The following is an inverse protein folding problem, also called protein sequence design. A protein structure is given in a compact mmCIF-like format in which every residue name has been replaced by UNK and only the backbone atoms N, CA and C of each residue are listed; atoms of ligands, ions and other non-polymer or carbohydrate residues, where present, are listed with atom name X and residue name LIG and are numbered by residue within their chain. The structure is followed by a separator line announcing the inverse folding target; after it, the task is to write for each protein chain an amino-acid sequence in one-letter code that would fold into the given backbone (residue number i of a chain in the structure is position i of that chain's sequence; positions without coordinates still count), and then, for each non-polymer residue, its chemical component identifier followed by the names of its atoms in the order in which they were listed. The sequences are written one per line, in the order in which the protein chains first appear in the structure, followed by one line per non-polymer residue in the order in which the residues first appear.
data_IF_764701246613
#
_entry.id   IF_764701246613
#
_cell.length_a   1.000
_cell.length_b   1.000
_cell.length_c   1.000
_cell.angle_alpha   90.00
_cell.angle_beta   90.00
_cell.angle_gamma   90.00
#
_symmetry.space_group_name_H-M   'P 1'
#
loop_
_entity.id
_entity.type
_entity.pdbx_description
1 polymer ?
#
# COMPACT_ATOMS: atom_id res chain seq x y z
N UNK A 1 2.94 9.82 -5.07
CA UNK A 1 4.57 9.74 -5.79
C UNK A 1 5.10 9.20 -4.38
N UNK A 2 6.90 9.16 -5.49
CA UNK A 2 8.00 8.70 -4.33
C UNK A 2 9.14 9.07 -4.97
N UNK A 3 10.41 9.65 -4.20
CA UNK A 3 11.37 10.26 -4.75
C UNK A 3 12.29 8.66 -5.00
N UNK A 4 12.63 8.54 -6.22
CA UNK A 4 14.01 6.92 -6.53
C UNK A 4 15.08 8.44 -6.22
N UNK A 5 15.82 7.75 -5.60
CA UNK A 5 17.11 8.72 -5.13
C UNK A 5 18.55 8.42 -6.28
N UNK A 6 18.11 7.10 -6.60
CA UNK A 6 19.18 6.42 -7.39
C UNK A 6 19.43 6.99 -8.56
N UNK A 7 18.05 7.59 -9.23
CA UNK A 7 18.21 7.88 -10.70
C UNK A 7 17.75 9.78 -10.39
N UNK A 8 17.89 10.41 -9.44
CA UNK A 8 17.35 11.39 -8.52
C UNK A 8 16.47 11.90 -9.65
N UNK A 9 15.21 10.98 -9.28
CA UNK A 9 13.79 10.91 -10.35
C UNK A 9 12.67 11.09 -9.24
N UNK A 10 11.60 11.33 -9.52
CA UNK A 10 10.21 11.57 -8.87
C UNK A 10 9.51 10.35 -9.93
N UNK A 11 8.17 9.50 -8.59
CA UNK A 11 7.59 8.64 -10.00
C UNK A 11 6.47 8.56 -9.16
N UNK A 12 5.46 8.88 -10.32
CA UNK A 12 4.18 9.63 -10.11
C UNK A 12 3.21 8.29 -10.64
N UNK A 13 2.09 8.47 -9.76
CA UNK A 13 1.19 8.10 -10.24
C UNK A 13 0.14 9.18 -10.65
N UNK A 14 -0.04 8.68 -12.30
CA UNK A 14 -0.65 9.36 -12.82
C UNK A 14 -1.96 8.56 -13.31
N UNK A 15 -3.03 8.78 -12.65
CA UNK A 15 -4.04 7.97 -11.93
C UNK A 15 -5.01 8.46 -13.29
N UNK A 16 -5.57 9.24 -13.56
CA UNK A 16 -6.44 9.53 -14.62
C UNK A 16 -5.73 8.92 -16.09
N UNK A 17 -4.96 9.03 -16.26
CA UNK A 17 -3.87 8.72 -17.82
C UNK A 17 -3.50 6.95 -17.75
N UNK A 18 -4.26 6.69 -16.47
CA UNK A 18 -3.99 5.25 -16.40
C UNK A 18 -2.85 4.76 -16.28
N UNK A 19 -1.19 5.38 -15.73
CA UNK A 19 0.02 5.11 -15.55
C UNK A 19 0.97 5.30 -14.85
N UNK A 20 2.13 4.80 -14.73
CA UNK A 20 3.09 5.65 -13.58
C UNK A 20 4.27 6.30 -14.89
N UNK A 21 4.44 7.21 -13.87
CA UNK A 21 5.40 8.08 -14.95
C UNK A 21 6.58 8.81 -14.08
N UNK A 22 8.10 8.45 -14.50
CA UNK A 22 9.52 9.08 -13.72
C UNK A 22 9.70 10.27 -14.61
N UNK A 23 10.21 11.40 -13.53
CA UNK A 23 9.97 12.60 -14.01
C UNK A 23 11.56 12.94 -13.35
N UNK A 24 12.34 13.65 -14.28
CA UNK A 24 13.76 14.05 -13.56
C UNK A 24 13.41 15.07 -12.75
N UNK A 25 13.93 15.27 -11.20
CA UNK A 25 14.08 16.22 -10.71
C UNK A 25 15.01 17.44 -10.66
N UNK A 26 15.43 17.38 -11.69
CA UNK A 26 16.28 18.37 -11.92
C UNK A 26 16.41 18.35 -13.47
N UNK A 27 16.45 20.06 -13.83
CA UNK A 27 16.55 19.82 -15.54
C UNK A 27 15.90 19.17 -17.13
N UNK A 28 14.86 18.31 -16.19
CA UNK A 28 13.54 17.51 -17.13
C UNK A 28 12.64 18.65 -16.98
N UNK A 29 12.41 18.68 -18.71
CA UNK A 29 10.97 19.02 -19.11
C UNK A 29 9.97 18.07 -19.84
N UNK A 30 9.97 16.77 -19.46
CA UNK A 30 9.35 15.64 -19.86
C UNK A 30 9.74 14.51 -19.06
N UNK A 31 8.27 14.05 -18.31
CA UNK A 31 8.41 12.55 -18.17
C UNK A 31 8.34 11.05 -18.53
N UNK A 32 8.85 10.44 -18.47
CA UNK A 32 8.99 8.84 -19.07
C UNK A 32 7.58 8.10 -18.50
N UNK A 33 7.07 7.86 -19.57
CA UNK A 33 5.48 6.37 -18.54
C UNK A 33 6.57 5.38 -18.51
N UNK A 34 6.53 4.80 -16.94
CA UNK A 34 7.14 3.66 -17.27
C UNK A 34 6.57 2.41 -16.84
N UNK A 35 5.30 2.36 -16.33
CA UNK A 35 3.97 1.43 -16.43
C UNK A 35 2.76 2.12 -16.88
N UNK A 36 2.22 0.93 -17.88
CA UNK A 36 0.68 1.36 -18.79
C UNK A 36 -0.21 1.08 -18.12
N UNK A 37 -1.68 1.27 -17.98
CA UNK A 37 -2.93 0.62 -18.23
C UNK A 37 -3.24 -0.26 -16.75
N UNK A 38 -2.38 0.49 -16.10
CA UNK A 38 -2.74 1.07 -14.69
C UNK A 38 -3.50 2.34 -13.58
N UNK A 39 -4.91 1.25 -12.95
CA UNK A 39 -5.07 2.69 -12.05
C UNK A 39 -4.38 2.88 -10.71
N UNK A 40 -3.70 3.77 -11.01
CA UNK A 40 -2.55 3.52 -9.74
C UNK A 40 -2.90 4.88 -8.76
N UNK A 41 -3.16 4.16 -7.64
CA UNK A 41 -3.75 5.52 -6.34
C UNK A 41 -2.64 5.30 -5.58
N UNK A 42 -1.67 4.55 -5.24
CA UNK A 42 -0.40 4.55 -3.82
C UNK A 42 0.84 3.34 -4.82
N UNK A 43 2.25 4.12 -4.75
CA UNK A 43 3.11 3.12 -5.16
C UNK A 43 3.98 3.49 -3.93
N UNK A 44 4.76 2.64 -3.76
CA UNK A 44 6.10 2.69 -3.01
C UNK A 44 7.30 1.80 -3.82
N UNK A 45 8.76 1.88 -3.33
CA UNK A 45 9.82 1.17 -4.04
C UNK A 45 10.66 0.65 -2.59
N UNK A 46 11.02 -0.63 -2.97
CA UNK A 46 12.23 -1.58 -2.02
C UNK A 46 13.30 -0.46 -1.88
N UNK A 47 14.21 -1.82 -1.18
CA UNK A 47 16.09 -0.89 -1.06
C UNK A 47 16.37 -1.26 -2.51
N UNK A 48 15.89 -2.60 -3.30
CA UNK A 48 16.54 -3.39 -4.40
C UNK A 48 16.18 -2.53 -5.79
N UNK A 49 15.55 -1.55 -5.43
CA UNK A 49 14.86 -0.31 -6.43
C UNK A 49 13.03 -1.15 -7.55
N UNK A 50 12.84 -2.45 -6.92
CA UNK A 50 11.50 -3.21 -7.42
C UNK A 50 10.32 -1.94 -7.09
N UNK A 51 9.17 -1.66 -7.82
CA UNK A 51 8.09 -0.51 -7.36
C UNK A 51 7.04 -1.68 -7.53
N UNK A 52 6.25 -0.94 -6.17
CA UNK A 52 5.00 -1.62 -6.25
C UNK A 52 4.05 -1.08 -6.14
N UNK A 53 2.79 -0.69 -7.35
CA UNK A 53 1.93 -0.05 -7.41
C UNK A 53 0.41 -0.59 -7.07
N UNK A 54 -0.41 0.08 -6.22
CA UNK A 54 -1.98 -0.67 -6.06
C UNK A 54 -2.32 -0.64 -7.71
N UNK A 55 -3.14 -1.05 -8.14
CA UNK A 55 -4.08 -1.20 -9.35
C UNK A 55 -5.37 -1.33 -8.25
N UNK A 56 -6.06 -0.32 -8.25
CA UNK A 56 -7.60 0.18 -7.94
C UNK A 56 -8.25 -0.70 -8.55
N UNK A 57 -8.42 -0.64 -9.96
CA UNK A 57 -9.67 -1.70 -10.48
C UNK A 57 -9.35 -2.80 -10.34
N UNK A 58 -8.30 -4.02 -10.31
CA UNK A 58 -8.03 -5.54 -9.95
C UNK A 58 -8.28 -5.37 -8.70
N UNK A 59 -8.03 -4.29 -7.78
CA UNK A 59 -8.18 -4.58 -6.39
C UNK A 59 -6.84 -5.78 -5.92
N UNK A 60 -5.75 -5.19 -6.64
CA UNK A 60 -4.21 -5.55 -6.31
C UNK A 60 -3.20 -4.46 -6.44
N UNK A 61 -2.21 -5.35 -5.95
CA UNK A 61 -0.77 -4.73 -5.56
C UNK A 61 0.18 -5.85 -6.95
N UNK A 62 0.80 -4.83 -7.58
CA UNK A 62 1.85 -5.34 -8.64
C UNK A 62 3.58 -4.73 -8.35
N UNK A 63 4.00 -5.86 -8.39
CA UNK A 63 5.29 -5.78 -7.82
C UNK A 63 6.06 -5.62 -9.68
N UNK A 64 6.88 -4.28 -9.64
CA UNK A 64 7.45 -4.81 -11.08
C UNK A 64 9.15 -4.33 -10.77
N UNK A 65 10.14 -5.03 -11.30
CA UNK A 65 11.56 -5.21 -11.41
C UNK A 65 11.79 -4.28 -12.44
N UNK A 66 13.44 -3.51 -12.58
CA UNK A 66 13.53 -2.46 -13.30
C UNK A 66 13.57 -3.03 -14.73
N UNK A 67 12.64 -2.54 -15.73
CA UNK A 67 12.57 -3.15 -16.87
C UNK A 67 11.57 -3.62 -17.28
N UNK A 68 10.52 -4.03 -16.35
CA UNK A 68 9.71 -4.68 -16.13
C UNK A 68 8.05 -3.45 -16.27
N UNK A 69 7.35 -4.11 -16.96
CA UNK A 69 6.11 -3.28 -17.59
C UNK A 69 5.05 -3.79 -17.47
N UNK A 70 4.85 -5.62 -17.13
CA UNK A 70 3.83 -6.17 -16.70
C UNK A 70 3.90 -6.66 -15.31
N UNK A 71 4.78 -6.36 -14.42
CA UNK A 71 5.03 -6.30 -13.18
C UNK A 71 4.30 -8.15 -12.36
N UNK A 72 4.50 -8.40 -11.47
CA UNK A 72 3.50 -9.50 -10.83
C UNK A 72 2.79 -9.10 -10.16
N UNK A 73 1.65 -10.06 -9.49
CA UNK A 73 0.84 -10.36 -8.45
C UNK A 73 2.00 -10.53 -7.10
N UNK A 74 2.16 -8.79 -6.08
CA UNK A 74 2.60 -9.15 -4.84
C UNK A 74 1.25 -9.17 -3.91
N UNK A 75 0.40 -9.10 -4.31
CA UNK A 75 -0.79 -9.07 -3.12
C UNK A 75 -2.29 -8.76 -3.69
N UNK A 76 -2.98 -9.97 -3.10
CA UNK A 76 -4.23 -9.56 -3.92
C UNK A 76 -4.40 -10.65 -5.45
N UNK A 77 -5.20 -9.99 -6.21
CA UNK A 77 -4.88 -10.64 -7.89
C UNK A 77 -6.40 -12.08 -7.42
N UNK A 78 -6.54 -11.89 -6.63
CA UNK A 78 -8.27 -13.18 -6.97
C UNK A 78 -9.56 -12.69 -6.49
N UNK A 79 -9.41 -11.30 -7.83
CA UNK A 79 -11.00 -10.31 -7.85
C UNK A 79 -10.80 -9.60 -6.52
N UNK A 80 -11.77 -8.47 -6.67
CA UNK A 80 -11.86 -7.90 -5.55
C UNK A 80 -12.96 -8.62 -4.30
N UNK A 81 -13.17 -8.41 -3.10
CA UNK A 81 -13.52 -9.11 -1.92
C UNK A 81 -12.67 -8.94 -0.83
N UNK A 82 -12.91 -9.40 0.39
CA UNK A 82 -12.93 -9.67 1.72
C UNK A 82 -12.03 -11.14 2.19
N UNK A 83 -12.17 -11.76 1.57
CA UNK A 83 -10.85 -13.43 2.09
C UNK A 83 -9.31 -12.57 2.36
N UNK A 84 -9.25 -13.42 2.99
CA UNK A 84 -7.35 -13.14 2.95
C UNK A 84 -6.81 -13.20 1.55
N UNK A 85 -6.64 -13.49 0.33
CA UNK A 85 -6.60 -13.42 -0.67
C UNK A 85 -6.86 -12.25 -1.69
N UNK A 86 -8.11 -11.77 -1.31
CA UNK A 86 -8.37 -10.33 -1.97
C UNK A 86 -7.98 -9.68 -0.91
N UNK A 87 -8.57 -8.15 -2.00
CA UNK A 87 -8.77 -6.87 -1.62
C UNK A 87 -10.22 -6.19 -2.18
N UNK A 88 -10.43 -5.20 -1.20
CA UNK A 88 -11.40 -4.41 -2.13
C UNK A 88 -11.04 -3.05 -1.75
N UNK A 89 -10.68 -2.22 -3.13
CA UNK A 89 -10.42 -0.82 -3.18
C UNK A 89 -8.82 -0.53 -2.82
N UNK A 90 -7.91 -1.31 -2.86
CA UNK A 90 -6.98 -0.78 -2.04
C UNK A 90 -6.36 0.43 -1.98
N UNK A 91 -5.70 1.23 -1.29
CA UNK A 91 -5.80 2.92 -1.73
C UNK A 91 -3.69 3.18 -1.42
N UNK A 92 -3.05 1.97 -0.76
CA UNK A 92 -1.99 2.44 -0.58
C UNK A 92 -1.27 0.99 -0.04
N UNK A 93 0.34 1.09 -0.44
CA UNK A 93 1.09 0.19 -0.30
C UNK A 93 2.30 0.22 0.63
N UNK A 94 2.85 -0.42 1.49
CA UNK A 94 4.46 -0.23 1.88
C UNK A 94 4.84 -1.81 1.80
N UNK A 95 5.93 -1.51 1.72
CA UNK A 95 7.27 -2.90 1.49
C UNK A 95 8.02 -2.56 2.91
N UNK A 96 8.00 -3.21 3.58
CA UNK A 96 8.85 -3.92 4.63
C UNK A 96 10.61 -3.83 3.99
N UNK A 97 11.41 -4.63 5.02
CA UNK A 97 12.95 -4.94 4.18
C UNK A 97 12.90 -6.69 4.42
N UNK A 98 11.90 -7.01 5.11
CA UNK A 98 11.59 -8.32 4.85
C UNK A 98 10.81 -8.91 3.35
N UNK A 99 10.51 -7.77 2.60
CA UNK A 99 9.76 -8.00 1.45
C UNK A 99 8.55 -8.14 1.77
N UNK A 100 7.97 -7.91 2.96
CA UNK A 100 6.39 -8.44 2.87
C UNK A 100 5.78 -6.78 2.69
N UNK A 101 4.85 -6.96 2.00
CA UNK A 101 3.83 -5.80 1.20
C UNK A 101 2.56 -5.99 2.06
N UNK A 102 2.73 -4.43 2.63
CA UNK A 102 1.20 -3.97 3.47
C UNK A 102 0.94 -3.09 2.67
N UNK A 103 -0.90 -3.90 2.56
CA UNK A 103 -1.49 -3.10 1.93
C UNK A 103 -3.00 -2.49 2.30
N UNK A 104 -3.19 -1.08 2.62
CA UNK A 104 -4.30 -0.27 3.16
C UNK A 104 -5.59 -0.61 2.55
N UNK A 105 -6.23 -1.83 2.73
CA UNK A 105 -7.39 -2.15 2.10
C UNK A 105 -9.04 -1.72 2.73
N UNK A 106 -8.59 -0.30 1.84
CA UNK A 106 -9.57 0.60 2.17
C UNK A 106 -11.08 -0.18 2.84
N UNK A 107 -12.07 -0.87 1.77
CA UNK A 107 -12.68 -1.02 1.43
C UNK A 107 -13.17 -1.77 2.48
N UNK A 108 -12.62 -2.60 2.73
CA UNK A 108 -12.51 -4.10 3.94
C UNK A 108 -12.19 -3.47 5.42
N UNK A 109 -12.15 -2.38 5.62
CA UNK A 109 -11.60 -1.35 6.58
C UNK A 109 -10.79 -2.40 7.43
N UNK A 110 -9.25 -2.45 6.95
CA UNK A 110 -8.52 -3.06 7.32
C UNK A 110 -6.87 -2.89 6.63
N UNK A 111 -6.00 -3.37 7.25
CA UNK A 111 -4.25 -3.29 6.63
C UNK A 111 -4.16 -5.16 6.68
N UNK A 112 -4.23 -5.05 4.95
CA UNK A 112 -3.44 -6.46 4.67
C UNK A 112 -1.83 -6.83 5.03
N UNK A 113 -1.28 -7.73 5.54
CA UNK A 113 0.12 -7.94 5.18
C UNK A 113 0.00 -9.44 4.04
N UNK A 114 1.12 -9.27 2.94
CA UNK A 114 1.65 -10.44 2.65
C UNK A 114 2.95 -10.81 2.71
N UNK A 115 3.48 -12.03 3.15
CA UNK A 115 4.86 -11.67 2.62
C UNK A 115 5.66 -12.30 1.27
N UNK A 116 6.58 -12.13 1.09
CA UNK A 116 6.78 -12.50 -0.49
C UNK A 116 6.71 -13.67 -1.08
N UNK A 117 6.16 -14.36 -1.58
CA UNK A 117 5.53 -15.13 -2.16
C UNK A 117 4.35 -16.31 -1.70
N UNK A 118 3.76 -15.01 -0.63
CA UNK A 118 2.59 -16.06 -0.56
C UNK A 118 0.79 -15.78 -0.88
N UNK A 119 0.29 -16.54 -0.85
CA UNK A 119 -0.62 -16.68 -1.91
C UNK A 119 -1.64 -15.90 -1.03
N UNK A 120 -1.98 -16.20 0.59
CA UNK A 120 -2.60 -15.25 1.58
C UNK A 120 -2.27 -14.32 1.72
N UNK A 121 -3.00 -13.45 2.47
CA UNK A 121 -2.67 -12.59 3.36
C UNK A 121 -3.38 -12.96 4.96
N UNK A 122 -2.65 -11.80 6.03
CA UNK A 122 -2.96 -11.81 7.20
C UNK A 122 -3.30 -10.36 7.41
N UNK A 123 -4.37 -10.46 8.32
CA UNK A 123 -4.88 -9.12 8.81
C UNK A 123 -3.84 -8.58 10.11
N UNK A 124 -2.83 -7.55 9.28
CA UNK A 124 -1.88 -6.86 10.28
C UNK A 124 -2.60 -5.57 11.39
N UNK A 125 -3.67 -4.86 11.40
CA UNK A 125 -4.81 -3.69 11.90
C UNK A 125 -6.18 -4.19 11.18
N UNK A 126 -7.01 -3.63 12.21
CA UNK A 126 -8.10 -3.93 11.98
C UNK A 126 -8.92 -5.31 11.72
N UNK A 127 -10.02 -4.97 10.68
CA UNK A 127 -10.69 -6.43 10.29
C UNK A 127 -11.95 -6.46 11.00
N UNK A 128 -12.13 -5.95 12.19
CA UNK A 128 -13.10 -6.23 12.91
C UNK A 128 -14.40 -4.94 12.41
N UNK A 129 -14.83 -5.26 11.21
CA UNK A 129 -15.64 -4.18 10.82
C UNK A 129 -15.07 -2.73 10.56
N UNK A 130 -16.15 -1.69 10.07
CA UNK A 130 -15.86 -0.54 10.51
C UNK A 130 -16.28 -0.34 11.55
N UNK A 131 -16.00 1.09 11.85
CA UNK A 131 -15.96 1.82 13.53
C UNK A 131 -14.27 1.90 14.29
N UNK A 132 -14.92 2.85 15.75
CA UNK A 132 -13.45 3.09 16.05
C UNK A 132 -13.16 2.38 17.20
N UNK A 133 -13.51 1.33 17.44
CA UNK A 133 -12.91 0.47 18.14
C UNK A 133 -11.47 0.44 18.48
N UNK A 134 -10.98 -0.42 19.30
CA UNK A 134 -9.40 -0.64 19.56
C UNK A 134 -8.96 -2.02 18.27
N UNK A 135 -9.77 -2.71 17.85
CA UNK A 135 -10.00 -3.86 17.05
C UNK A 135 -9.97 -3.10 15.39
N UNK A 136 -10.56 -1.68 15.46
CA UNK A 136 -11.62 -1.62 13.94
C UNK A 136 -10.66 -0.54 13.40
N UNK A 137 -10.49 -0.30 12.62
CA UNK A 137 -10.09 1.09 11.36
C UNK A 137 -11.17 1.69 10.31
N UNK A 138 -11.19 2.67 9.84
CA UNK A 138 -12.10 3.00 9.36
C UNK A 138 -11.63 3.68 7.60
N UNK A 139 -12.17 2.80 7.04
CA UNK A 139 -11.55 3.57 5.72
C UNK A 139 -9.92 3.93 5.59
N UNK A 140 -8.91 2.98 5.86
CA UNK A 140 -7.13 3.59 6.33
C UNK A 140 -7.03 3.83 4.67
N UNK A 141 -6.23 4.68 4.78
CA UNK A 141 -5.38 5.25 3.62
C UNK A 141 -4.02 5.14 3.86
N UNK A 142 -3.34 4.91 4.88
CA UNK A 142 -1.83 4.92 4.93
C UNK A 142 -1.49 4.18 5.63
N UNK A 143 -0.42 3.13 5.56
CA UNK A 143 0.40 2.59 6.71
C UNK A 143 1.84 2.41 6.72
N UNK A 144 2.49 2.48 7.14
CA UNK A 144 4.20 2.31 7.54
C UNK A 144 4.32 1.42 8.60
N UNK A 145 4.95 0.55 8.20
CA UNK A 145 5.98 -0.35 9.18
C UNK A 145 7.32 0.06 9.93
N UNK A 146 7.47 0.26 11.28
CA UNK A 146 9.23 0.15 11.63
C UNK A 146 9.94 -1.44 11.50
N UNK A 147 11.23 -1.29 12.20
CA UNK A 147 11.59 -2.71 12.24
C UNK A 147 10.76 -3.50 12.92
N UNK A 148 10.29 -2.95 13.93
CA UNK A 148 10.02 -4.02 15.03
C UNK A 148 8.82 -4.77 14.52
N UNK A 149 8.31 -4.34 13.00
CA UNK A 149 6.90 -4.55 12.62
C UNK A 149 6.03 -4.09 13.04
N UNK A 150 5.93 -2.79 13.58
CA UNK A 150 4.82 -2.40 14.55
C UNK A 150 4.30 -1.57 13.42
N UNK A 151 2.78 -1.85 13.17
CA UNK A 151 2.67 -0.85 12.18
C UNK A 151 1.64 0.49 12.59
N UNK A 152 2.10 1.54 11.76
CA UNK A 152 1.33 3.10 11.80
C UNK A 152 0.21 2.87 10.83
N UNK A 153 -1.03 3.34 11.22
CA UNK A 153 -1.95 3.10 10.48
C UNK A 153 -2.66 4.57 10.22
N UNK A 154 -2.87 5.34 9.23
CA UNK A 154 -3.80 6.12 9.25
C UNK A 154 -5.23 6.00 9.01
N UNK A 155 -5.88 5.89 10.04
CA UNK A 155 -7.67 5.73 10.10
C UNK A 155 -8.35 6.87 9.83
N UNK A 156 -8.00 7.11 8.60
CA UNK A 156 -8.60 8.24 7.93
C UNK A 156 -10.18 8.98 8.33
N UNK A 157 -10.79 7.90 8.34
CA UNK A 157 -12.46 7.92 8.88
C UNK A 157 -12.62 8.49 10.38
N UNK A 158 -12.15 8.33 10.89
CA UNK A 158 -11.84 8.38 12.21
C UNK A 158 -10.77 9.45 12.76
N UNK A 159 -10.41 10.23 11.90
CA UNK A 159 -9.14 10.83 12.04
C UNK A 159 -7.87 10.90 12.79
N UNK A 160 -7.26 9.92 12.97
CA UNK A 160 -6.66 9.19 14.11
C UNK A 160 -5.84 8.22 13.21
N UNK A 161 -4.47 8.24 14.20
CA UNK A 161 -3.33 7.28 13.53
C UNK A 161 -3.67 6.35 14.75
N UNK A 162 -3.92 5.52 13.87
CA UNK A 162 -3.49 3.77 15.30
C UNK A 162 -2.24 3.35 15.23
N UNK A 163 -1.55 2.50 16.67
CA UNK A 163 -0.29 1.98 16.27
C UNK A 163 -0.61 0.66 16.77
N UNK A 164 -0.43 -0.73 15.69
CA UNK A 164 -0.42 -2.15 15.95
C UNK A 164 0.66 -2.63 16.67
N UNK A 165 0.74 -3.62 17.57
CA UNK A 165 1.96 -3.80 17.70
C UNK A 165 2.06 -5.11 16.57
N UNK A 166 3.48 -5.67 16.87
CA UNK A 166 3.57 -6.89 15.76
C UNK A 166 2.79 -8.01 17.02
N UNK A 167 1.76 -8.60 16.01
CA UNK A 167 0.90 -9.87 16.35
C UNK A 167 0.11 -9.50 17.61
N UNK A 168 -0.19 -8.02 17.95
CA UNK A 168 -1.34 -7.91 18.54
C UNK A 168 -3.17 -7.95 18.11
N UNK A 169 -3.61 -8.39 18.39
CA UNK A 169 -5.48 -7.70 18.52
C UNK A 169 -5.78 -7.04 18.46
N UNK A 170 -5.41 -5.76 18.58
CA UNK A 170 -6.25 -4.74 18.91
C UNK A 170 -4.62 -3.77 18.81
N UNK A 171 -4.96 -2.12 18.43
CA UNK A 171 -4.31 -0.87 18.59
C UNK A 171 -4.40 -0.23 19.62
N UNK A 172 -3.66 1.00 19.64
CA UNK A 172 -3.69 2.26 20.89
C UNK A 172 -3.51 3.32 19.81
N UNK A 173 -4.71 4.54 19.76
CA UNK A 173 -4.49 5.48 19.29
C UNK A 173 -3.25 6.61 19.98
N UNK A 174 -2.58 6.60 18.63
CA UNK A 174 -0.99 7.43 18.62
C UNK A 174 -1.50 9.00 18.82
N UNK A 175 -2.30 9.68 17.70
CA UNK A 175 -2.75 10.64 17.56
C UNK A 175 -4.07 10.96 16.95
N UNK A 176 -4.74 11.83 17.57
CA UNK A 176 -6.36 12.14 17.13
C UNK A 176 -7.48 11.55 18.02
N UNK A 177 -8.52 11.97 17.83
CA UNK A 177 -9.53 11.97 18.80
C UNK A 177 -9.97 10.73 19.24
N UNK A 178 -9.92 10.42 20.53
CA UNK A 178 -10.46 9.54 21.36
C UNK A 178 -12.37 8.95 21.38
N UNK A 179 -13.09 9.36 20.98
CA UNK A 179 -14.15 9.48 20.89
C UNK A 179 -14.58 7.86 21.36
#
# INVERSE_FOLDING_TARGET
MIVDKERDSVIICDNSNRRVVRWPRQNGTSGETIIFNIDCLGLTMDENGSLYVVDFEKAEVRRYQRGEYQGTVAAGGNGEGNRLDQLFRPTYVFVDRDHSVYVSDYGNHRVMKWREGAEVGIIAAGGQGEGNGLTQVWNPRGVIVDQLGTAYVADCGNARIMRWLKGATQGSVMVGCKR
#
